data_IF_852480867458
#
_entry.id   IF_852480867458
#
_cell.length_a   1.000
_cell.length_b   1.000
_cell.length_c   1.000
_cell.angle_alpha   90.00
_cell.angle_beta   90.00
_cell.angle_gamma   90.00
#
_symmetry.space_group_name_H-M   'P 1'
#
loop_
_entity.id
_entity.type
_entity.pdbx_description
1 polymer ?
#
# COMPACT_ATOMS: atom_id res chain seq x y z
N UNK A 1 -17.24 -0.13 3.80
CA UNK A 1 -17.43 -0.79 2.53
C UNK A 1 -15.59 -1.47 2.81
N UNK A 2 -15.08 -2.58 2.51
CA UNK A 2 -13.76 -3.05 2.59
C UNK A 2 -12.53 -2.39 1.81
N UNK A 3 -11.98 -1.86 2.39
CA UNK A 3 -10.41 -1.25 1.83
C UNK A 3 -9.21 -2.09 2.09
N UNK A 4 -8.64 -1.86 0.37
CA UNK A 4 -7.32 -3.15 0.69
C UNK A 4 -6.13 -2.35 1.23
N UNK A 5 -5.18 -2.36 2.01
CA UNK A 5 -3.93 -2.85 2.77
C UNK A 5 -2.87 -3.22 1.72
N UNK A 6 -2.05 -2.41 1.51
CA UNK A 6 -1.11 -2.68 0.30
C UNK A 6 0.61 -2.03 0.98
N UNK A 7 1.35 -3.12 1.22
CA UNK A 7 3.01 -2.36 1.31
C UNK A 7 3.31 -2.35 -0.33
N UNK A 8 3.87 -1.42 -0.65
CA UNK A 8 4.45 -0.85 -1.75
C UNK A 8 5.84 -0.63 -1.77
N UNK A 9 6.97 -1.72 -2.79
CA UNK A 9 8.03 -2.21 -2.56
C UNK A 9 8.42 -1.41 -3.92
N UNK A 10 9.23 -0.68 -3.64
CA UNK A 10 9.51 0.32 -5.04
C UNK A 10 11.32 0.10 -5.53
N UNK A 11 11.98 -0.27 -4.14
CA UNK A 11 13.17 -0.80 -4.67
C UNK A 11 13.98 -1.93 -3.70
N UNK A 12 14.48 -2.79 -4.18
CA UNK A 12 14.82 -4.22 -3.97
C UNK A 12 15.52 -3.78 -2.72
N UNK A 13 15.50 -3.11 -2.07
CA UNK A 13 16.62 -3.10 -0.56
C UNK A 13 15.02 -3.38 0.37
N UNK A 14 13.87 -2.90 0.15
CA UNK A 14 12.39 -2.87 0.85
C UNK A 14 12.22 -5.02 0.79
N UNK A 15 12.48 -5.64 0.33
CA UNK A 15 12.08 -6.99 0.09
C UNK A 15 13.05 -8.22 -0.06
N UNK A 16 13.05 -9.37 0.16
CA UNK A 16 13.82 -10.47 -0.22
C UNK A 16 12.74 -11.55 -1.02
N UNK A 17 13.66 -11.90 -2.05
CA UNK A 17 13.10 -13.13 -2.93
C UNK A 17 13.31 -14.54 -2.39
N UNK A 18 12.11 -15.06 -2.45
CA UNK A 18 12.21 -16.66 -1.65
C UNK A 18 11.44 -17.89 -2.40
N UNK A 19 11.53 -19.10 -1.41
CA UNK A 19 10.37 -19.90 -2.14
C UNK A 19 9.81 -20.80 -1.21
N UNK A 20 8.34 -20.52 -0.88
CA UNK A 20 7.32 -20.99 0.39
C UNK A 20 6.52 -22.15 0.14
N UNK A 21 6.64 -22.70 1.00
CA UNK A 21 5.28 -23.85 0.84
C UNK A 21 3.83 -23.13 1.82
N UNK A 22 2.94 -23.65 0.94
CA UNK A 22 1.86 -23.52 1.64
C UNK A 22 0.78 -24.61 1.88
N UNK A 23 -0.15 -24.83 2.85
CA UNK A 23 -0.73 -26.15 3.10
C UNK A 23 -1.55 -26.70 1.73
N UNK A 24 -2.05 -25.48 1.57
CA UNK A 24 -3.37 -26.32 0.07
C UNK A 24 -2.59 -26.47 -1.38
N UNK A 25 -1.13 -26.35 -1.20
CA UNK A 25 -0.41 -26.24 -2.28
C UNK A 25 0.59 -27.14 -2.37
N UNK A 26 0.40 -28.34 -2.98
CA UNK A 26 1.97 -28.92 -3.01
C UNK A 26 2.99 -28.45 -3.61
N UNK A 27 3.08 -27.80 -4.51
CA UNK A 27 3.92 -27.15 -5.42
C UNK A 27 4.55 -25.82 -4.64
N UNK A 28 5.67 -25.57 -4.85
CA UNK A 28 6.97 -24.61 -4.41
C UNK A 28 6.18 -23.37 -5.15
N UNK A 29 6.02 -22.38 -3.91
CA UNK A 29 5.80 -21.23 -4.52
C UNK A 29 6.73 -19.66 -5.20
N UNK A 30 6.65 -18.90 -5.67
CA UNK A 30 7.77 -17.83 -5.76
C UNK A 30 7.13 -16.49 -4.55
N UNK A 31 7.88 -16.41 -3.84
CA UNK A 31 7.54 -15.23 -2.65
C UNK A 31 8.71 -14.17 -2.81
N UNK A 32 7.94 -13.10 -2.02
CA UNK A 32 9.00 -11.65 -1.47
C UNK A 32 8.74 -11.90 -0.15
N UNK A 33 9.60 -11.95 0.70
CA UNK A 33 9.49 -11.29 2.27
C UNK A 33 9.72 -10.28 2.70
N UNK A 34 8.84 -9.68 3.33
CA UNK A 34 8.64 -8.58 3.90
C UNK A 34 8.10 -7.93 5.41
N UNK A 35 9.28 -7.62 6.36
CA UNK A 35 8.83 -6.97 7.64
C UNK A 35 8.56 -8.96 8.44
N UNK A 36 9.03 -9.43 7.85
CA UNK A 36 8.79 -10.79 8.79
C UNK A 36 8.00 -11.83 7.54
N UNK A 37 6.96 -11.21 7.06
CA UNK A 37 5.56 -11.93 6.29
C UNK A 37 6.68 -12.20 4.83
N UNK A 38 5.54 -13.30 4.29
CA UNK A 38 5.60 -13.82 3.32
C UNK A 38 4.21 -13.89 2.42
N UNK A 39 5.01 -13.18 1.05
CA UNK A 39 3.47 -13.38 0.10
C UNK A 39 3.68 -13.57 -1.16
N UNK A 40 3.25 -14.39 -1.66
CA UNK A 40 3.27 -15.07 -2.50
C UNK A 40 2.72 -14.63 -4.37
N UNK A 41 3.27 -15.07 -4.88
CA UNK A 41 3.24 -13.98 -6.36
C UNK A 41 1.77 -14.36 -7.01
N UNK A 42 0.64 -12.87 -6.98
CA UNK A 42 -0.72 -13.18 -6.86
C UNK A 42 -0.41 -13.04 -8.70
N UNK A 43 -0.09 -11.63 -9.15
CA UNK A 43 -0.87 -11.38 -10.37
C UNK A 43 0.07 -10.40 -11.07
N UNK A 44 0.49 -10.08 -12.11
CA UNK A 44 1.23 -8.71 -13.23
C UNK A 44 0.40 -8.45 -13.60
N UNK A 45 0.90 -6.92 -13.63
CA UNK A 45 0.51 -6.01 -14.04
C UNK A 45 1.57 -5.00 -15.41
N UNK A 46 1.14 -4.73 -16.85
CA UNK A 46 1.78 -4.16 -17.42
C UNK A 46 1.83 -2.56 -17.41
N UNK A 47 1.04 -2.37 -16.60
CA UNK A 47 0.72 -0.78 -16.27
C UNK A 47 0.45 -0.40 -14.57
N UNK A 48 0.57 0.97 -14.40
CA UNK A 48 0.14 1.20 -12.89
C UNK A 48 -1.45 1.80 -12.44
N UNK A 49 -2.23 1.48 -13.94
CA UNK A 49 -3.42 1.71 -13.83
C UNK A 49 -4.30 0.71 -13.57
N UNK A 50 -3.85 -0.50 -14.22
CA UNK A 50 -4.24 -1.54 -13.98
C UNK A 50 -3.79 -2.31 -12.78
N UNK A 51 -3.08 -2.13 -12.05
CA UNK A 51 -2.31 -2.49 -10.98
C UNK A 51 -3.11 -1.89 -9.78
N UNK A 52 -3.66 -0.65 -10.10
CA UNK A 52 -4.51 0.16 -9.14
C UNK A 52 -5.76 -0.39 -9.01
N UNK A 53 -6.62 -0.51 -10.16
CA UNK A 53 -7.83 -1.17 -10.18
C UNK A 53 -8.15 -2.41 -10.08
N UNK A 54 -6.71 -3.18 -9.61
CA UNK A 54 -6.72 -4.39 -8.96
C UNK A 54 -6.69 -4.04 -7.88
N UNK A 55 -6.15 -3.52 -6.87
CA UNK A 55 -5.91 -3.45 -5.62
C UNK A 55 -7.02 -2.51 -4.89
N UNK A 56 -7.82 -1.70 -5.63
CA UNK A 56 -9.37 -1.39 -5.43
C UNK A 56 -10.19 -2.67 -5.33
N UNK A 57 -9.75 -3.32 -6.13
CA UNK A 57 -11.09 -4.30 -6.83
C UNK A 57 -10.91 -5.68 -5.37
N UNK A 58 -9.67 -5.48 -4.72
CA UNK A 58 -9.08 -6.99 -3.92
C UNK A 58 -9.31 -6.94 -2.76
N UNK A 59 -10.34 -4.91 -2.56
CA UNK A 59 -10.28 -4.61 -0.75
C UNK A 59 -11.12 -5.51 -0.22
N UNK A 60 -12.22 -6.39 -0.83
CA UNK A 60 -13.07 -7.50 -0.59
C UNK A 60 -12.98 -8.17 0.84
N UNK A 61 -11.77 -8.53 1.07
CA UNK A 61 -11.61 -9.42 2.29
C UNK A 61 -10.68 -9.07 3.11
N UNK A 62 -10.41 -7.65 3.06
CA UNK A 62 -9.06 -7.13 4.07
C UNK A 62 -7.58 -7.68 3.83
N UNK A 63 -7.68 -8.03 2.71
CA UNK A 63 -6.42 -8.73 1.82
C UNK A 63 -5.19 -7.93 2.32
N UNK A 64 -4.03 -8.27 2.95
CA UNK A 64 -2.51 -7.23 3.04
C UNK A 64 -2.37 -8.02 1.88
N UNK A 65 -2.12 -6.83 0.96
CA UNK A 65 -1.12 -7.13 -0.51
C UNK A 65 0.06 -6.25 0.04
N UNK A 66 1.26 -6.57 -1.09
CA UNK A 66 2.06 -6.26 -1.79
C UNK A 66 1.94 -5.69 -2.79
N UNK A 67 2.78 -4.74 -3.47
CA UNK A 67 2.63 -4.37 -4.50
C UNK A 67 4.64 -4.19 -5.12
N UNK A 68 5.34 -5.08 -6.24
CA UNK A 68 6.57 -4.70 -6.20
C UNK A 68 6.82 -3.83 -7.42
N UNK A 69 7.68 -2.90 -7.50
CA UNK A 69 7.92 -2.33 -9.18
C UNK A 69 8.92 -3.14 -9.56
N UNK A 70 8.78 -3.73 -10.92
CA UNK A 70 9.84 -4.69 -11.61
C UNK A 70 10.70 -3.67 -12.43
N UNK A 71 9.76 -2.66 -13.43
CA UNK A 71 10.56 -2.27 -14.30
C UNK A 71 9.79 -0.88 -14.55
N UNK A 72 9.65 0.53 -15.04
CA UNK A 72 9.48 1.36 -15.55
C UNK A 72 7.41 1.34 -15.54
N UNK A 73 7.18 0.49 -16.30
CA UNK A 73 5.79 0.18 -16.65
C UNK A 73 5.29 -1.77 -16.28
N UNK A 74 5.86 -2.24 -15.19
CA UNK A 74 5.98 -3.28 -14.85
C UNK A 74 5.78 -3.94 -13.31
N UNK A 75 4.11 -4.08 -12.87
CA UNK A 75 4.04 -4.42 -11.46
C UNK A 75 3.67 -5.69 -11.12
N UNK A 76 4.04 -6.05 -10.41
CA UNK A 76 3.95 -7.56 -9.76
C UNK A 76 3.08 -7.39 -8.36
N UNK A 77 2.13 -8.12 -8.24
CA UNK A 77 1.22 -7.98 -7.29
C UNK A 77 1.14 -9.22 -6.25
N UNK A 78 1.45 -9.33 -5.22
CA UNK A 78 1.48 -10.50 -3.95
C UNK A 78 0.71 -10.54 -2.61
N UNK A 79 0.13 -11.41 -2.49
CA UNK A 79 -0.88 -11.84 -1.82
C UNK A 79 -0.23 -12.18 -0.41
N UNK A 80 -0.62 -12.20 1.24
CA UNK A 80 -0.34 -12.01 2.37
C UNK A 80 -0.40 -14.02 2.14
N UNK A 81 0.20 -14.36 2.68
CA UNK A 81 0.34 -15.77 3.20
C UNK A 81 0.64 -15.88 4.31
N UNK A 82 -0.14 -16.29 4.88
CA UNK A 82 -0.27 -16.67 6.85
C UNK A 82 0.05 -18.00 7.43
N UNK A 83 -0.21 -18.83 6.78
CA UNK A 83 0.49 -20.39 7.10
C UNK A 83 1.53 -20.58 6.21
N UNK A 84 2.34 -19.79 5.41
CA UNK A 84 3.64 -19.85 4.51
C UNK A 84 4.54 -19.98 5.46
N UNK A 85 5.32 -21.38 5.09
CA UNK A 85 6.72 -22.02 5.74
C UNK A 85 7.62 -21.67 4.95
N UNK A 86 9.38 -21.00 5.16
CA UNK A 86 10.46 -21.35 4.34
C UNK A 86 10.60 -22.50 3.72
N UNK A 87 10.54 -22.92 2.30
CA UNK A 87 10.91 -23.98 1.58
C UNK A 87 12.71 -23.90 1.06
N UNK A 88 12.62 -22.45 0.80
CA UNK A 88 14.27 -21.96 0.08
C UNK A 88 14.07 -20.74 1.04
N UNK A 89 15.11 -20.24 1.76
CA UNK A 89 15.73 -19.33 2.27
C UNK A 89 15.85 -17.99 1.29
N UNK A 90 15.97 -16.74 1.14
CA UNK A 90 16.44 -15.82 0.41
C UNK A 90 17.46 -16.18 -0.47
N UNK A 91 17.93 -15.73 -1.28
CA UNK A 91 19.46 -15.76 -1.57
C UNK A 91 20.76 -15.26 -0.85
N UNK A 92 21.48 -16.19 -0.50
CA UNK A 92 22.16 -15.54 0.58
C UNK A 92 23.31 -14.67 -0.25
N UNK A 93 22.55 -13.42 -0.52
CA UNK A 93 23.53 -12.23 -1.58
C UNK A 93 24.27 -11.51 -0.71
N UNK A 94 24.43 -11.69 0.71
CA UNK A 94 25.27 -10.53 1.61
C UNK A 94 24.47 -9.24 2.19
N UNK A 95 23.79 -9.33 1.12
CA UNK A 95 22.75 -8.11 1.82
C UNK A 95 22.15 -8.19 3.21
N UNK A 96 22.00 -7.54 4.06
CA UNK A 96 21.62 -6.82 5.55
C UNK A 96 19.82 -7.17 4.87
N UNK A 97 19.17 -8.18 5.55
CA UNK A 97 17.97 -7.39 5.49
C UNK A 97 17.22 -6.85 5.74
N UNK A 98 15.77 -5.56 5.27
CA UNK A 98 15.51 -4.55 5.80
C UNK A 98 14.89 -4.98 7.00
N UNK A 99 15.51 -4.38 8.21
CA UNK A 99 14.90 -5.11 9.78
C UNK A 99 13.45 -4.34 10.06
N UNK A 100 13.46 -3.09 8.85
CA UNK A 100 11.84 -2.75 8.24
C UNK A 100 11.31 -2.74 6.95
N UNK A 101 10.25 -3.13 7.09
CA UNK A 101 9.54 -2.99 5.75
C UNK A 101 8.53 -1.98 5.34
N UNK A 102 8.61 -0.75 4.43
CA UNK A 102 7.47 0.12 4.78
C UNK A 102 6.33 0.09 5.18
N UNK A 103 5.84 1.25 5.79
CA UNK A 103 4.31 1.29 6.13
C UNK A 103 3.61 0.83 5.18
N UNK A 104 2.13 0.87 5.79
CA UNK A 104 1.06 0.37 4.93
C UNK A 104 0.47 1.77 4.02
N UNK A 105 0.09 1.40 3.15
CA UNK A 105 -0.65 2.03 2.29
C UNK A 105 -2.04 1.59 1.96
N UNK A 106 -3.46 2.17 2.02
CA UNK A 106 -4.23 1.80 2.13
C UNK A 106 -5.25 2.19 0.71
N UNK A 107 -5.83 1.96 0.16
CA UNK A 107 -6.17 1.54 -1.08
C UNK A 107 -7.85 2.32 -1.51
N UNK A 108 -7.89 3.57 -0.71
CA UNK A 108 -9.64 4.18 -0.90
C UNK A 108 -10.10 4.00 -2.54
N UNK A 109 -10.14 3.34 -3.22
CA UNK A 109 -10.85 2.69 -4.89
C UNK A 109 -12.27 3.64 -4.94
N UNK A 110 -13.23 3.86 -4.11
CA UNK A 110 -13.89 4.30 -4.07
C UNK A 110 -14.27 5.54 -3.34
N UNK A 111 -14.86 6.86 -3.96
CA UNK A 111 -15.51 7.64 -3.26
C UNK A 111 -16.39 7.64 -2.06
N UNK A 112 -17.32 6.63 -2.23
CA UNK A 112 -18.38 6.30 -1.20
C UNK A 112 -17.27 5.55 0.00
N UNK A 113 -16.26 4.90 0.11
CA UNK A 113 -15.21 4.51 0.79
C UNK A 113 -14.80 5.22 2.02
N UNK A 114 -14.82 6.37 1.66
CA UNK A 114 -14.47 7.93 2.81
C UNK A 114 -15.42 8.82 2.65
N UNK A 115 -15.11 9.39 3.78
CA UNK A 115 -16.17 10.96 4.21
C UNK A 115 -14.67 12.06 3.64
N UNK A 116 -15.29 13.15 2.67
CA UNK A 116 -14.35 13.79 2.93
C UNK A 116 -14.94 15.16 3.79
N UNK A 117 -14.01 16.02 3.95
CA UNK A 117 -14.10 17.37 4.88
C UNK A 117 -13.00 17.97 5.54
N UNK A 118 -12.58 18.76 6.59
CA UNK A 118 -11.62 19.36 6.76
C UNK A 118 -11.07 18.71 8.26
N UNK A 119 -9.43 18.72 8.43
CA UNK A 119 -9.41 19.07 9.73
C UNK A 119 -8.69 19.84 10.08
N UNK A 120 -8.74 19.97 11.62
CA UNK A 120 -7.50 20.43 12.61
C UNK A 120 -6.39 19.28 13.13
N UNK A 121 -5.21 20.01 12.52
CA UNK A 121 -3.98 18.82 12.90
C UNK A 121 -3.31 20.04 13.74
N UNK A 122 -2.79 19.44 15.32
CA UNK A 122 -2.76 20.46 16.18
C UNK A 122 -1.45 21.61 16.05
N UNK A 123 -0.45 20.94 15.27
CA UNK A 123 0.71 21.92 14.93
C UNK A 123 0.76 22.83 13.70
N UNK A 124 -0.79 22.65 12.94
CA UNK A 124 -1.04 23.83 12.02
C UNK A 124 -1.83 24.54 12.24
N UNK A 125 -1.78 26.06 11.54
CA UNK A 125 -2.55 26.88 12.18
C UNK A 125 -4.03 27.04 11.43
N UNK A 126 -3.79 26.48 10.14
CA UNK A 126 -4.78 26.51 9.02
C UNK A 126 -5.18 25.06 8.93
N UNK A 127 -6.68 24.83 8.47
CA UNK A 127 -7.36 23.69 8.59
C UNK A 127 -7.08 23.21 7.25
N UNK A 128 -7.05 21.72 7.07
CA UNK A 128 -6.72 20.56 6.10
C UNK A 128 -7.92 19.89 5.42
N UNK A 129 -7.40 20.02 3.92
CA UNK A 129 -8.77 19.12 3.21
C UNK A 129 -8.36 17.50 3.76
N UNK A 130 -9.27 16.88 4.20
CA UNK A 130 -9.04 15.43 4.26
C UNK A 130 -10.25 14.57 3.99
N UNK A 131 -9.65 12.95 4.07
CA UNK A 131 -10.39 11.82 4.10
C UNK A 131 -10.52 11.27 5.52
N UNK A 132 -11.28 11.01 5.82
CA UNK A 132 -11.83 10.16 7.04
C UNK A 132 -12.40 8.86 6.68
N UNK A 133 -11.24 7.64 7.43
CA UNK A 133 -11.94 6.14 6.82
C UNK A 133 -11.61 5.42 8.17
N UNK A 134 -12.61 4.86 8.82
CA UNK A 134 -12.04 3.83 10.02
C UNK A 134 -11.60 4.43 11.01
N UNK A 135 -12.65 6.43 11.32
CA UNK A 135 -12.24 6.66 12.44
C UNK A 135 -11.05 7.61 11.95
N UNK A 136 -10.05 7.54 11.12
CA UNK A 136 -8.42 8.15 10.94
C UNK A 136 -8.74 9.15 10.04
N UNK A 137 -8.15 10.18 10.39
CA UNK A 137 -7.87 10.87 9.33
C UNK A 137 -6.85 10.83 8.34
N UNK A 138 -6.93 11.32 7.01
CA UNK A 138 -6.00 11.09 6.18
C UNK A 138 -5.72 12.65 5.35
N UNK A 139 -5.21 13.62 5.58
CA UNK A 139 -4.91 15.01 5.03
C UNK A 139 -4.44 14.48 3.21
N UNK A 140 -4.85 15.71 2.61
CA UNK A 140 -4.69 15.29 1.31
C UNK A 140 -3.79 15.75 0.47
N UNK A 141 -2.60 15.44 0.84
CA UNK A 141 -1.09 15.70 0.45
C UNK A 141 -1.06 16.48 -0.47
N UNK A 142 -1.74 15.47 -2.23
CA UNK A 142 -1.49 15.72 -3.87
C UNK A 142 -2.38 15.45 -4.24
N UNK A 143 -3.25 16.13 -4.73
CA UNK A 143 -4.58 15.27 -5.97
C UNK A 143 -3.94 15.68 -6.92
N UNK A 144 -5.31 14.84 -7.53
CA UNK A 144 -5.27 14.99 -9.54
C UNK A 144 -4.03 13.99 -9.79
N UNK A 145 -3.61 13.12 -9.62
CA UNK A 145 -2.51 12.20 -10.22
C UNK A 145 -2.77 11.16 -10.54
N UNK A 146 -1.79 10.70 -11.66
CA UNK A 146 -2.01 9.39 -12.46
C UNK A 146 -1.37 8.71 -11.63
N UNK A 147 -2.27 7.02 -12.02
CA UNK A 147 -2.14 5.93 -10.81
C UNK A 147 -0.55 5.94 -10.74
N UNK A 148 0.63 5.92 -11.61
CA UNK A 148 1.82 5.79 -12.01
C UNK A 148 2.33 7.14 -10.62
N UNK A 149 2.12 7.95 -10.50
CA UNK A 149 2.51 8.71 -10.18
C UNK A 149 2.00 9.03 -8.49
N UNK A 150 1.17 8.41 -8.22
CA UNK A 150 -0.04 8.10 -7.11
C UNK A 150 0.79 6.84 -6.42
N UNK A 151 1.42 5.92 -7.03
CA UNK A 151 1.71 4.73 -6.26
C UNK A 151 3.40 5.02 -6.04
N UNK A 152 4.09 5.98 -6.89
CA UNK A 152 5.40 6.17 -6.51
C UNK A 152 5.31 7.14 -5.51
N UNK A 153 4.31 8.39 -5.19
CA UNK A 153 4.91 9.18 -4.24
C UNK A 153 4.21 8.54 -3.22
N UNK A 154 3.47 7.54 -3.06
CA UNK A 154 2.83 6.71 -1.55
C UNK A 154 3.60 5.35 -1.42
N UNK A 155 4.50 5.26 -2.17
CA UNK A 155 6.16 4.20 -2.07
C UNK A 155 7.08 5.44 -1.55
N UNK A 156 6.78 6.54 -1.63
CA UNK A 156 8.51 7.26 -1.09
C UNK A 156 8.03 7.43 0.45
N UNK A 157 6.22 8.29 0.90
CA UNK A 157 5.95 8.21 1.94
C UNK A 157 6.24 6.84 2.85
N UNK A 158 5.27 5.74 2.45
CA UNK A 158 5.43 4.50 3.56
C UNK A 158 7.26 4.37 3.50
N UNK A 159 7.64 4.44 2.49
CA UNK A 159 9.46 3.93 2.32
C UNK A 159 9.97 5.08 3.83
N UNK A 160 9.39 5.71 3.90
CA UNK A 160 9.50 6.41 5.47
C UNK A 160 9.30 6.70 6.43
N UNK A 161 8.25 5.58 6.46
CA UNK A 161 7.84 5.41 7.51
C UNK A 161 5.97 6.03 8.17
N UNK A 162 5.92 6.65 7.07
CA UNK A 162 4.28 7.22 7.05
C UNK A 162 2.85 6.25 6.60
N UNK A 163 2.66 5.99 7.11
CA UNK A 163 0.87 5.44 7.11
C UNK A 163 0.53 6.36 6.14
N UNK A 164 0.17 6.07 5.13
CA UNK A 164 -0.58 6.87 3.98
C UNK A 164 -1.78 5.88 3.33
N UNK A 165 -2.72 6.98 2.53
CA UNK A 165 -3.78 6.32 1.70
C UNK A 165 -3.71 6.84 0.36
N UNK A 166 -3.92 5.85 -0.55
CA UNK A 166 -4.61 6.21 -2.32
C UNK A 166 -5.64 6.64 -2.54
N UNK A 167 -6.79 7.76 -2.57
CA UNK A 167 -8.17 7.86 -2.81
C UNK A 167 -8.09 8.20 -4.12
N UNK A 168 -9.19 7.38 -4.82
CA UNK A 168 -9.50 7.66 -6.06
C UNK A 168 -10.64 8.85 -5.86
N UNK A 169 -10.87 9.59 -7.06
CA UNK A 169 -11.04 11.16 -7.36
C UNK A 169 -11.62 11.16 -8.24
N UNK A 170 -12.91 11.80 -8.86
CA UNK A 170 -12.95 12.13 -10.12
C UNK A 170 -11.65 12.75 -11.13
N UNK A 171 -11.11 13.52 -10.48
CA UNK A 171 -10.10 13.90 -11.14
C UNK A 171 -8.72 13.18 -11.11
N UNK A 172 -8.86 11.75 -10.85
CA UNK A 172 -7.77 10.60 -10.86
C UNK A 172 -7.27 10.34 -9.45
N UNK A 173 -6.58 10.42 -8.96
CA UNK A 173 -5.82 9.40 -7.82
C UNK A 173 -5.51 11.07 -6.38
N UNK A 174 -5.64 10.79 -5.19
CA UNK A 174 -5.12 11.33 -4.58
C UNK A 174 -3.94 10.59 -3.13
N UNK A 175 -2.70 11.22 -3.38
CA UNK A 175 -2.07 10.86 -2.14
C UNK A 175 -2.24 11.65 -0.90
N UNK A 176 -2.24 10.58 0.18
CA UNK A 176 -2.66 11.21 1.92
C UNK A 176 -1.50 10.80 2.67
N UNK A 177 -1.61 11.19 3.81
CA UNK A 177 -0.89 10.88 4.92
C UNK A 177 -1.54 11.07 6.40
N UNK A 178 -1.23 9.74 6.89
CA UNK A 178 -2.36 9.57 8.39
C UNK A 178 -2.05 10.71 9.10
N UNK A 179 -3.05 10.96 9.91
CA UNK A 179 -3.03 12.08 10.51
C UNK A 179 -3.39 12.22 12.12
N UNK A 180 -2.66 11.33 13.55
CA UNK A 180 -3.34 10.50 14.17
C UNK A 180 -4.07 11.57 15.18
N UNK A 181 -3.57 12.68 15.17
CA UNK A 181 -3.75 13.59 16.25
C UNK A 181 -4.55 14.58 15.77
N UNK A 182 -5.25 14.59 14.41
CA UNK A 182 -6.10 15.14 13.70
C UNK A 182 -7.39 15.23 14.12
N UNK A 183 -8.08 16.35 14.25
CA UNK A 183 -9.81 16.23 14.83
C UNK A 183 -10.39 17.11 13.51
N UNK A 184 -11.79 16.63 13.60
CA UNK A 184 -12.61 17.02 12.60
C UNK A 184 -12.46 18.47 12.76
N UNK A 185 -12.71 19.54 11.90
CA UNK A 185 -12.94 20.52 11.43
C UNK A 185 -14.29 21.03 11.16
N UNK A 186 -15.35 22.09 11.08
CA UNK A 186 -16.03 22.30 10.75
C UNK A 186 -15.89 23.71 10.46
N UNK A 187 -16.17 24.07 9.33
CA UNK A 187 -15.62 25.65 8.72
C UNK A 187 -17.07 26.55 9.19
N UNK A 188 -16.56 27.55 10.16
CA UNK A 188 -17.58 28.51 9.96
C UNK A 188 -18.68 28.92 8.96
#
# INVERSE_FOLDING_TARGET
>A
MPVAACKLLTYKGQYSTCQIKVPDIDEKLPAVKVSGQYYSRFRRFEDAEAAMKALAKLARNGDVLALTKQSKDSYVMWALELEAQVFKGPRKDGRRWPTCGPATCLILGDAKQYNQGYIQVPDLADPMVAVQYDDQFYSVYRPGLAAGEALYLAAQLTGRGNDSAIASTSKGYAVCMLEPEATAHTPE
#
